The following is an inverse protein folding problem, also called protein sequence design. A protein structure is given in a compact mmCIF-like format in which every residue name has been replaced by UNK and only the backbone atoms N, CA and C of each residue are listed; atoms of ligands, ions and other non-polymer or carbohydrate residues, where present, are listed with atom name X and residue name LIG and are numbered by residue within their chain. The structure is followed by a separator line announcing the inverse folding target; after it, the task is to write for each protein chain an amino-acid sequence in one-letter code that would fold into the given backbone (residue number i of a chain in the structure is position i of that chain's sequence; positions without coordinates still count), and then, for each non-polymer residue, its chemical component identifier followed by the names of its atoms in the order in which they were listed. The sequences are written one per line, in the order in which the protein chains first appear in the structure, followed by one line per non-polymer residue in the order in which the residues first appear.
data_IF_286280338140
#
_entry.id   IF_286280338140
#
_cell.length_a   1.000
_cell.length_b   1.000
_cell.length_c   1.000
_cell.angle_alpha   90.00
_cell.angle_beta   90.00
_cell.angle_gamma   90.00
#
_symmetry.space_group_name_H-M   'P 1'
#
loop_
_entity.id
_entity.type
_entity.pdbx_description
1 polymer ?
#
# COMPACT_ATOMS: atom_id res chain seq x y z
N UNK A 1 11.00 9.43 17.02
CA UNK A 1 9.44 9.62 16.69
C UNK A 1 8.93 10.05 15.58
N UNK A 2 9.28 10.90 14.73
CA UNK A 2 9.70 11.02 13.48
C UNK A 2 9.55 9.63 12.50
N UNK A 3 10.45 9.02 12.75
CA UNK A 3 10.17 7.72 12.00
C UNK A 3 9.12 6.47 12.29
N UNK A 4 8.53 6.74 13.52
CA UNK A 4 6.89 5.73 14.08
C UNK A 4 6.04 6.56 13.58
N UNK A 5 6.68 7.56 13.26
CA UNK A 5 4.96 8.90 12.57
C UNK A 5 4.90 8.31 11.33
N UNK A 6 5.96 8.83 10.42
CA UNK A 6 6.01 7.91 9.07
C UNK A 6 5.54 6.68 8.53
N UNK A 7 6.11 5.31 9.72
CA UNK A 7 5.63 3.52 9.46
C UNK A 7 3.90 4.22 9.60
N UNK A 8 3.34 4.60 10.86
CA UNK A 8 2.06 4.42 10.35
C UNK A 8 1.37 5.34 9.91
N UNK A 9 2.04 6.15 9.76
CA UNK A 9 1.11 7.01 8.47
C UNK A 9 1.23 6.40 6.94
N UNK A 10 1.81 5.56 6.59
CA UNK A 10 1.83 5.12 5.59
C UNK A 10 0.55 3.81 5.55
N UNK A 11 1.12 2.78 6.57
CA UNK A 11 0.23 2.02 6.85
C UNK A 11 -0.94 2.42 7.44
N UNK A 12 -1.56 3.65 7.69
CA UNK A 12 -3.09 4.21 8.05
C UNK A 12 -3.46 4.80 5.84
N UNK A 13 -2.57 5.45 5.35
CA UNK A 13 -3.10 5.93 4.39
C UNK A 13 -3.06 4.36 3.27
N UNK A 14 -2.20 3.44 3.12
CA UNK A 14 -2.90 2.34 2.78
C UNK A 14 -3.80 1.62 3.36
N UNK A 15 -4.16 1.37 4.65
CA UNK A 15 -5.51 0.90 4.88
C UNK A 15 -6.65 1.75 4.24
N UNK A 16 -6.88 2.92 4.43
CA UNK A 16 -7.64 3.88 4.39
C UNK A 16 -7.80 4.14 2.19
N UNK A 17 -6.92 3.39 1.73
CA UNK A 17 -7.17 3.93 0.41
C UNK A 17 -7.62 2.55 -0.16
N UNK A 18 -7.54 1.31 1.01
CA UNK A 18 -8.32 0.57 0.33
C UNK A 18 -9.95 0.44 0.94
N UNK A 19 -10.33 1.35 2.24
CA UNK A 19 -11.92 1.64 2.13
C UNK A 19 -12.47 2.73 1.53
N UNK A 20 -11.41 3.13 0.98
CA UNK A 20 -11.85 4.13 -0.08
C UNK A 20 -12.74 3.81 -0.96
N UNK A 21 -12.78 2.50 -1.78
CA UNK A 21 -13.55 1.80 -2.57
C UNK A 21 -15.15 2.03 -2.61
N UNK A 22 -15.46 2.24 -1.15
CA UNK A 22 -16.38 2.39 -0.89
C UNK A 22 -17.68 3.74 -1.23
N UNK A 23 -16.91 4.68 -0.94
CA UNK A 23 -17.17 6.30 -0.98
C UNK A 23 -16.70 6.88 -2.18
N UNK A 24 -15.90 6.44 -3.09
CA UNK A 24 -15.55 6.98 -4.91
C UNK A 24 -15.93 6.20 -5.73
N UNK A 25 -16.32 7.04 -6.79
CA UNK A 25 -17.00 6.46 -7.57
C UNK A 25 -16.14 5.53 -8.30
N UNK A 26 -16.46 4.41 -9.05
CA UNK A 26 -15.50 3.32 -9.63
C UNK A 26 -14.69 4.09 -10.62
N UNK A 27 -14.91 5.08 -11.72
CA UNK A 27 -13.62 5.58 -12.16
C UNK A 27 -12.27 6.83 -11.45
N UNK A 28 -12.93 7.13 -10.45
CA UNK A 28 -11.86 7.51 -9.62
C UNK A 28 -10.93 6.57 -8.98
N UNK A 29 -11.60 5.45 -8.40
CA UNK A 29 -11.27 4.53 -7.74
C UNK A 29 -10.10 3.74 -8.64
N UNK A 30 -10.45 3.48 -9.79
CA UNK A 30 -9.32 2.86 -11.09
C UNK A 30 -8.29 4.14 -11.32
N UNK A 31 -8.99 5.16 -10.97
CA UNK A 31 -7.80 6.33 -11.51
C UNK A 31 -6.90 6.27 -10.06
N UNK A 32 -7.12 6.18 -9.09
CA UNK A 32 -6.36 6.33 -7.94
C UNK A 32 -5.45 5.49 -8.23
N UNK A 33 -5.52 4.01 -7.62
CA UNK A 33 -5.14 2.76 -8.08
C UNK A 33 -3.82 2.89 -9.41
N UNK A 34 -4.46 3.40 -10.16
CA UNK A 34 -3.52 3.60 -11.42
C UNK A 34 -2.37 4.87 -10.97
N UNK A 35 -2.54 5.53 -10.66
CA UNK A 35 -1.77 6.70 -10.11
C UNK A 35 -0.61 5.94 -9.01
N UNK A 36 -1.31 5.02 -8.49
CA UNK A 36 -0.43 4.62 -7.27
C UNK A 36 0.61 3.53 -7.61
N UNK A 37 -0.13 2.96 -8.59
CA UNK A 37 0.99 1.91 -9.55
C UNK A 37 1.93 2.63 -10.45
N UNK A 38 1.51 3.78 -11.10
CA UNK A 38 2.42 4.81 -11.39
C UNK A 38 3.19 5.18 -10.75
N UNK A 39 2.79 6.09 -9.54
CA UNK A 39 4.03 6.39 -8.54
C UNK A 39 5.27 5.57 -7.99
N UNK A 40 4.73 4.18 -8.05
CA UNK A 40 5.78 2.78 -7.64
C UNK A 40 6.71 2.66 -8.88
N UNK A 41 6.05 2.50 -9.79
CA UNK A 41 7.37 2.35 -11.06
C UNK A 41 8.07 3.91 -11.03
N UNK A 42 7.21 5.30 -10.95
CA UNK A 42 8.55 6.04 -10.80
C UNK A 42 9.68 6.67 -9.66
N UNK A 43 8.98 6.45 -9.13
CA UNK A 43 9.63 6.73 -7.17
C UNK A 43 10.57 5.27 -7.01
N UNK A 44 10.20 3.66 -8.14
CA UNK A 44 11.28 2.79 -7.37
C UNK A 44 10.57 2.08 -6.33
N UNK A 45 9.45 2.70 -6.13
CA UNK A 45 8.95 2.33 -4.58
C UNK A 45 7.17 3.30 -4.23
N UNK A 46 7.55 3.11 -2.55
CA UNK A 46 6.76 4.08 -2.81
C UNK A 46 7.60 5.36 -1.78
N UNK A 47 6.51 6.67 -2.48
CA UNK A 47 7.70 7.75 -1.50
C UNK A 47 7.76 8.13 -0.14
N UNK A 48 6.83 7.64 0.73
CA UNK A 48 6.91 7.61 1.78
C UNK A 48 8.06 6.52 2.76
N UNK A 49 7.97 5.37 1.55
CA UNK A 49 8.59 3.83 2.20
C UNK A 49 10.65 4.80 1.99
N UNK A 50 10.36 5.47 1.02
CA UNK A 50 11.92 5.68 0.28
C UNK A 50 12.35 6.86 1.55
N UNK A 51 11.36 7.78 1.65
CA UNK A 51 11.65 8.92 2.93
C UNK A 51 12.25 8.09 3.73
N UNK A 52 11.76 6.73 4.37
CA UNK A 52 11.94 5.92 5.57
C UNK A 52 13.09 5.18 5.22
N UNK A 53 13.36 5.41 4.12
CA UNK A 53 14.92 4.06 4.12
C UNK A 53 15.92 5.53 3.82
N UNK A 54 15.60 6.21 3.30
CA UNK A 54 16.39 7.33 3.50
C UNK A 54 16.99 7.76 4.93
N UNK A 55 15.83 8.36 5.67
CA UNK A 55 15.78 8.43 6.91
C UNK A 55 16.73 7.23 7.67
N UNK A 56 17.03 6.19 7.36
CA UNK A 56 17.69 4.88 7.87
C UNK A 56 16.81 4.41 8.85
N UNK A 57 15.28 4.21 8.26
CA UNK A 57 14.55 3.40 9.38
C UNK A 57 14.35 1.96 8.77
N UNK A 58 14.50 1.59 7.94
CA UNK A 58 14.68 -0.04 7.44
C UNK A 58 15.93 -0.18 6.04
N UNK A 59 16.57 -1.31 5.67
CA UNK A 59 17.09 -0.78 4.50
C UNK A 59 16.87 -0.87 3.37
N UNK A 60 17.47 -0.29 1.79
CA UNK A 60 16.80 0.01 0.74
C UNK A 60 16.29 -1.16 -0.01
N UNK A 61 16.71 -2.14 -0.08
CA UNK A 61 16.08 -3.22 -0.66
C UNK A 61 15.08 -4.12 0.46
N UNK A 62 14.51 -3.84 1.30
CA UNK A 62 13.58 -4.71 2.25
C UNK A 62 11.96 -3.42 1.56
N UNK A 63 11.36 -4.33 1.04
CA UNK A 63 9.76 -3.70 0.67
C UNK A 63 9.12 -3.15 1.87
N UNK A 64 8.38 -2.23 1.74
CA UNK A 64 7.38 -1.84 2.71
C UNK A 64 6.73 -3.06 3.69
N UNK A 65 5.99 -3.70 2.26
CA UNK A 65 5.00 -4.41 2.60
C UNK A 65 5.46 -6.01 3.70
N UNK A 66 6.67 -6.00 3.01
CA UNK A 66 7.59 -7.02 4.32
C UNK A 66 7.69 -6.67 5.74
N UNK A 67 8.07 -5.44 5.55
CA UNK A 67 8.43 -4.74 7.52
C UNK A 67 6.99 -4.98 7.95
N UNK A 68 5.85 -4.71 7.15
CA UNK A 68 3.91 -4.25 7.80
C UNK A 68 4.01 -5.86 8.13
N UNK A 69 4.09 -7.08 7.10
CA UNK A 69 3.83 -8.40 7.40
C UNK A 69 4.79 -8.92 8.51
N UNK A 70 6.45 -8.67 8.87
CA UNK A 70 6.79 -9.15 9.23
C UNK A 70 6.79 -8.64 11.02
N UNK A 71 5.74 -7.24 11.01
CA UNK A 71 5.49 -6.38 12.08
C UNK A 71 4.28 -6.96 13.00
N UNK A 72 3.55 -7.64 12.11
CA UNK A 72 2.28 -7.79 12.31
C UNK A 72 1.67 -9.42 12.68
N UNK A 73 2.89 -10.19 11.54
CA UNK A 73 2.80 -11.89 11.79
C UNK A 73 4.11 -12.58 12.26
N UNK A 74 4.74 -11.52 12.80
CA UNK A 74 5.86 -12.12 13.12
C UNK A 74 7.15 -12.97 12.38
N UNK A 75 6.37 -13.16 11.33
CA UNK A 75 7.25 -13.89 10.24
C UNK A 75 7.44 -13.22 9.20
N UNK A 76 8.32 -13.99 8.25
CA UNK A 76 9.36 -13.27 7.37
C UNK A 76 8.09 -14.13 5.86
N UNK A 77 8.15 -13.00 4.92
CA UNK A 77 6.95 -14.06 3.51
C UNK A 77 7.52 -13.97 2.44
N UNK A 78 7.24 -14.63 1.43
CA UNK A 78 7.97 -15.30 0.50
C UNK A 78 7.74 -13.83 -0.30
N UNK A 79 8.61 -13.62 -1.68
CA UNK A 79 8.06 -12.80 -2.27
C UNK A 79 7.04 -13.06 -3.14
N UNK A 80 6.63 -14.16 -3.71
CA UNK A 80 5.45 -14.81 -3.75
C UNK A 80 4.00 -14.04 -3.22
N UNK A 81 4.17 -14.01 -1.98
CA UNK A 81 2.68 -13.84 -1.09
C UNK A 81 2.75 -11.66 -1.31
N UNK A 82 4.19 -11.87 -1.15
CA UNK A 82 4.42 -10.07 -0.93
C UNK A 82 3.39 -9.72 -2.71
N UNK A 83 3.93 -9.84 -4.03
CA UNK A 83 3.29 -9.62 -4.93
C UNK A 83 1.82 -9.61 -4.84
N UNK A 84 1.42 -11.14 -3.76
CA UNK A 84 -0.42 -11.49 -3.56
C UNK A 84 -0.80 -10.54 -3.10
N UNK A 85 -0.18 -10.13 -1.92
CA UNK A 85 -0.64 -9.05 -1.12
C UNK A 85 -0.81 -7.22 -2.04
N UNK A 86 -0.26 -7.37 -2.51
CA UNK A 86 0.72 -5.70 -3.09
C UNK A 86 -0.62 -5.71 -4.28
N UNK A 87 -0.94 -7.30 -5.01
CA UNK A 87 -2.29 -7.09 -5.77
C UNK A 87 -3.67 -6.97 -5.27
N UNK A 88 -3.71 -7.85 -3.78
CA UNK A 88 -5.02 -7.87 -3.32
C UNK A 88 -5.37 -6.18 -3.15
N UNK A 89 -4.26 -5.44 -2.14
CA UNK A 89 -4.04 -3.78 -1.56
C UNK A 89 -4.65 -3.12 -2.99
N UNK A 90 -5.02 -3.50 -4.45
CA UNK A 90 -4.94 -2.43 -5.59
C UNK A 90 -6.59 -3.70 -6.09
N UNK A 91 -6.73 -4.42 -5.95
CA UNK A 91 -7.89 -5.32 -6.46
C UNK A 91 -9.12 -5.01 -5.33
N UNK A 92 -8.80 -4.93 -4.13
CA UNK A 92 -10.39 -4.73 -3.35
C UNK A 92 -11.08 -3.42 -3.61
N UNK A 93 -9.94 -2.43 -3.25
CA UNK A 93 -10.88 -1.06 -3.39
C UNK A 93 -11.46 -1.17 -4.34
N UNK A 94 -11.07 -1.78 -5.47
CA UNK A 94 -11.72 -1.65 -6.93
C UNK A 94 -13.34 -2.81 -6.92
N UNK A 95 -12.73 -3.79 -6.96
CA UNK A 95 -14.59 -4.90 -5.84
C UNK A 95 -15.86 -4.46 -5.28
N UNK A 96 -14.77 -3.23 -4.22
CA UNK A 96 -15.39 -2.92 -3.04
C UNK A 96 -16.68 -1.67 -4.01
N UNK A 97 -15.58 -0.59 -4.71
CA UNK A 97 -16.58 0.30 -5.65
C UNK A 97 -17.03 -0.21 -6.56
N UNK A 98 -17.31 -1.12 -7.28
CA UNK A 98 -18.05 -2.40 -8.11
C UNK A 98 -19.07 -2.87 -7.70
N UNK A 99 -19.37 -3.17 -6.40
CA UNK A 99 -20.13 -3.88 -5.63
C UNK A 99 -21.01 -3.05 -5.03
N UNK A 100 -20.55 -1.76 -4.68
CA UNK A 100 -21.61 -0.46 -4.25
C UNK A 100 -22.23 -0.06 -5.37
N UNK A 101 -22.14 -0.07 -6.89
CA UNK A 101 -22.85 -0.55 -7.89
C UNK A 101 -23.91 -0.85 -8.02
N UNK A 102 -23.87 -2.26 -7.52
CA UNK A 102 -25.07 -3.51 -7.52
C UNK A 102 -25.93 -3.17 -6.14
N UNK A 103 -25.77 -2.47 -4.77
CA UNK A 103 -26.78 -2.33 -4.18
C UNK A 103 -27.29 -0.64 -3.87
#
# INVERSE_FOLDING_TARGET
MLKILLFWGHFLVGAFGVTVGFYLSLPMVIGLVVLHRLHLVLFRGCAITRFQQYLGHFPDHVDFLEVVAKKFTGREITRVQLKIIDYATGLIPIVAATIRLYI
#
